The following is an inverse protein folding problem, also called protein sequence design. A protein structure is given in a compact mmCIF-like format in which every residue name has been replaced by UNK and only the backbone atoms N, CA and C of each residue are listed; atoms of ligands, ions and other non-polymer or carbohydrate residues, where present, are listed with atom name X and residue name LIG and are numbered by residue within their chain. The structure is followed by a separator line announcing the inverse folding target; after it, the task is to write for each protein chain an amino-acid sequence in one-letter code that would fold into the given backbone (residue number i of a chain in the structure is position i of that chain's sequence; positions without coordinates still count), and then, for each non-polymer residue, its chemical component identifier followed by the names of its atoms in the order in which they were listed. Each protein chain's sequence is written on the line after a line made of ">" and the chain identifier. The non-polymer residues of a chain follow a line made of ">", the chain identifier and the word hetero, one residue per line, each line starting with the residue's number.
data_IF_793329686420
#
_entry.id   IF_793329686420
#
_cell.length_a   1.000
_cell.length_b   1.000
_cell.length_c   1.000
_cell.angle_alpha   90.00
_cell.angle_beta   90.00
_cell.angle_gamma   90.00
#
_symmetry.space_group_name_H-M   'P 1'
#
loop_
_entity.id
_entity.type
_entity.pdbx_description
1 polymer ?
#
# COMPACT_ATOMS: atom_id res chain seq x y z
N UNK A 1 -15.51 63.35 21.73
CA UNK A 1 -14.52 62.36 20.81
C UNK A 1 -15.11 60.80 20.47
N UNK A 2 -16.48 61.03 19.60
CA UNK A 2 -17.06 59.69 19.29
C UNK A 2 -16.23 59.13 18.38
N UNK A 3 -16.00 58.26 18.94
CA UNK A 3 -14.99 57.21 18.18
C UNK A 3 -16.32 55.99 16.97
N UNK A 4 -16.65 56.30 15.23
CA UNK A 4 -17.74 55.59 14.75
C UNK A 4 -16.94 54.64 14.49
N UNK A 5 -17.47 53.37 15.17
CA UNK A 5 -17.15 51.71 14.11
C UNK A 5 -17.96 51.82 12.73
N UNK A 6 -16.81 52.30 11.70
CA UNK A 6 -17.70 52.19 10.72
C UNK A 6 -17.85 50.79 10.17
N UNK A 7 -18.61 49.82 10.52
CA UNK A 7 -18.70 48.87 9.73
C UNK A 7 -18.91 48.39 8.09
N UNK A 8 -17.67 48.36 7.45
CA UNK A 8 -17.81 48.27 5.93
C UNK A 8 -18.48 46.78 6.07
N UNK A 9 -19.48 46.92 5.50
CA UNK A 9 -20.40 45.39 5.17
C UNK A 9 -19.44 45.33 3.72
N UNK A 10 -18.50 44.16 3.72
CA UNK A 10 -18.16 44.33 1.91
C UNK A 10 -19.53 43.07 1.41
N UNK A 11 -19.59 43.98 0.62
CA UNK A 11 -20.26 43.30 -0.16
C UNK A 11 -21.00 42.20 -0.89
N UNK A 12 -21.88 40.58 -0.78
CA UNK A 12 -22.10 40.12 -0.80
C UNK A 12 -21.81 39.04 -2.52
N UNK A 13 -21.38 39.97 -3.46
CA UNK A 13 -21.23 39.26 -4.60
C UNK A 13 -19.90 38.84 -5.41
N UNK A 14 -18.68 37.98 -3.77
CA UNK A 14 -17.84 37.30 -4.86
C UNK A 14 -18.47 35.61 -5.05
N UNK A 15 -19.13 35.37 -4.43
CA UNK A 15 -19.48 33.73 -4.38
C UNK A 15 -20.63 33.62 -5.31
N UNK A 16 -20.99 34.62 -6.91
CA UNK A 16 -21.66 33.96 -7.83
C UNK A 16 -20.61 33.27 -9.14
N UNK A 17 -20.15 32.29 -8.57
CA UNK A 17 -19.87 31.31 -9.25
C UNK A 17 -20.88 30.10 -9.66
N UNK A 18 -21.52 30.43 -10.52
CA UNK A 18 -22.82 29.46 -11.40
C UNK A 18 -23.27 28.54 -10.66
N UNK A 19 -24.19 28.80 -9.53
CA UNK A 19 -25.15 27.87 -8.87
C UNK A 19 -26.06 27.23 -10.38
N UNK A 20 -25.78 26.33 -10.77
CA UNK A 20 -25.83 25.82 -12.15
C UNK A 20 -27.33 25.13 -11.84
N UNK A 21 -28.19 25.09 -10.67
CA UNK A 21 -29.14 24.35 -10.29
C UNK A 21 -30.60 25.12 -9.93
N UNK A 22 -30.33 26.43 -9.70
CA UNK A 22 -31.03 27.02 -9.22
C UNK A 22 -32.14 26.68 -7.48
N UNK A 23 -33.46 27.32 -7.68
CA UNK A 23 -33.97 26.36 -6.55
C UNK A 23 -34.44 25.21 -7.22
N UNK A 24 -34.38 24.41 -6.06
CA UNK A 24 -34.45 23.11 -6.52
C UNK A 24 -35.34 21.96 -6.14
N UNK A 25 -36.36 21.81 -6.31
CA UNK A 25 -37.63 20.79 -5.84
C UNK A 25 -37.45 19.60 -5.43
N UNK A 26 -37.58 19.39 -4.28
CA UNK A 26 -37.14 18.03 -3.36
C UNK A 26 -38.13 16.95 -4.05
N UNK A 27 -38.23 16.57 -5.08
CA UNK A 27 -39.08 15.59 -5.46
C UNK A 27 -38.54 14.12 -5.28
N UNK A 28 -38.87 13.08 -6.26
CA UNK A 28 -38.58 11.55 -6.05
C UNK A 28 -37.88 11.15 -7.45
N UNK A 29 -37.60 12.69 -8.39
CA UNK A 29 -36.54 12.84 -9.75
C UNK A 29 -35.21 13.16 -9.32
N UNK A 30 -35.67 14.05 -8.30
CA UNK A 30 -34.01 14.57 -7.56
C UNK A 30 -33.51 14.32 -6.52
N UNK A 31 -34.46 13.33 -5.56
CA UNK A 31 -33.98 12.86 -4.54
C UNK A 31 -34.70 11.50 -4.17
N UNK A 32 -34.19 10.78 -4.69
CA UNK A 32 -35.09 9.14 -5.58
C UNK A 32 -35.70 8.46 -3.98
N UNK A 33 -35.03 8.74 -2.74
CA UNK A 33 -35.00 8.14 -1.39
C UNK A 33 -35.40 8.36 -0.66
N UNK A 34 -37.28 8.11 0.16
CA UNK A 34 -38.26 9.13 0.68
C UNK A 34 -37.55 9.29 2.09
N UNK A 35 -37.05 8.34 2.74
CA UNK A 35 -35.88 8.82 3.84
C UNK A 35 -35.50 9.96 3.49
N UNK A 36 -33.83 10.04 2.45
CA UNK A 36 -33.21 11.15 2.69
C UNK A 36 -33.90 12.48 1.92
N UNK A 37 -35.10 12.03 1.19
CA UNK A 37 -36.21 13.48 0.97
C UNK A 37 -36.99 13.81 2.06
N UNK A 38 -37.26 13.22 3.25
CA UNK A 38 -37.82 13.71 4.20
C UNK A 38 -37.13 14.42 5.28
N UNK A 39 -36.03 13.53 5.34
CA UNK A 39 -35.01 14.11 6.23
C UNK A 39 -34.45 15.69 5.38
N UNK A 40 -34.46 15.92 4.47
CA UNK A 40 -33.40 17.01 3.54
C UNK A 40 -34.73 17.94 3.87
N UNK A 41 -36.14 18.28 3.75
CA UNK A 41 -37.17 18.70 3.71
C UNK A 41 -37.69 18.62 5.66
N UNK A 42 -37.34 18.26 6.15
CA UNK A 42 -36.97 18.58 7.60
C UNK A 42 -36.38 19.50 8.13
N UNK A 43 -35.04 19.32 7.64
CA UNK A 43 -33.89 20.32 8.30
C UNK A 43 -33.64 21.30 7.40
N UNK A 44 -33.98 21.43 6.14
CA UNK A 44 -33.44 22.55 5.03
C UNK A 44 -34.24 23.30 4.93
N UNK A 45 -35.31 23.00 4.49
CA UNK A 45 -36.54 23.32 3.83
C UNK A 45 -37.02 24.83 4.63
N UNK A 46 -37.20 25.44 4.84
CA UNK A 46 -36.61 26.80 6.47
C UNK A 46 -38.56 27.38 5.96
N UNK A 47 -39.16 27.40 5.28
CA UNK A 47 -40.22 28.28 4.97
C UNK A 47 -41.45 26.62 4.42
N UNK A 48 -40.47 25.48 4.13
CA UNK A 48 -41.98 24.64 4.25
C UNK A 48 -43.24 24.40 2.44
N UNK A 49 -42.08 25.04 1.60
CA UNK A 49 -42.63 25.00 0.88
C UNK A 49 -42.36 23.76 -0.43
N UNK A 50 -41.27 23.00 0.07
CA UNK A 50 -40.67 21.82 -0.88
C UNK A 50 -39.71 21.84 -1.74
N UNK A 51 -38.99 23.12 -1.53
CA UNK A 51 -38.03 24.17 -2.56
C UNK A 51 -36.85 24.03 -1.32
N UNK A 52 -35.90 23.62 -2.13
CA UNK A 52 -34.39 24.50 -1.06
C UNK A 52 -33.96 25.78 -2.15
N UNK A 53 -34.13 26.51 -1.76
CA UNK A 53 -33.61 27.95 -2.23
C UNK A 53 -32.04 27.84 -2.06
N UNK A 54 -31.28 28.05 -3.53
CA UNK A 54 -30.24 28.47 -2.69
C UNK A 54 -29.16 28.69 -1.54
N UNK A 55 -30.34 29.51 -1.04
CA UNK A 55 -29.37 30.58 0.20
C UNK A 55 -29.83 29.23 1.19
N UNK A 56 -30.75 28.57 0.98
CA UNK A 56 -31.21 27.20 2.09
C UNK A 56 -30.00 26.50 1.78
N UNK A 57 -29.51 25.59 0.59
CA UNK A 57 -28.44 24.69 0.39
C UNK A 57 -27.15 25.08 0.45
N UNK A 58 -26.73 26.62 0.54
CA UNK A 58 -25.47 27.30 0.47
C UNK A 58 -25.59 27.26 2.32
N UNK A 59 -25.94 27.16 3.07
CA UNK A 59 -26.36 27.47 4.19
C UNK A 59 -25.64 25.77 4.73
N UNK A 60 -25.75 24.42 4.12
CA UNK A 60 -25.90 23.51 4.80
C UNK A 60 -24.22 22.89 4.62
N UNK A 61 -23.55 22.61 5.83
CA UNK A 61 -22.26 22.59 5.97
C UNK A 61 -21.75 21.01 6.37
N UNK A 62 -23.32 20.37 6.92
CA UNK A 62 -23.18 19.38 7.72
C UNK A 62 -24.44 18.68 6.86
N UNK A 63 -24.39 17.16 6.94
CA UNK A 63 -25.46 16.20 6.85
C UNK A 63 -25.36 14.70 7.54
N UNK A 64 -26.42 14.49 8.82
CA UNK A 64 -26.20 13.41 9.44
C UNK A 64 -27.26 12.33 8.79
N UNK A 65 -27.27 11.55 8.07
CA UNK A 65 -27.82 10.38 7.89
C UNK A 65 -27.73 9.15 8.79
N UNK A 66 -27.26 9.21 9.82
CA UNK A 66 -26.75 7.82 9.83
C UNK A 66 -27.73 6.94 10.31
N UNK A 67 -28.20 5.58 10.36
CA UNK A 67 -28.97 4.63 10.90
C UNK A 67 -30.37 4.94 10.26
N UNK A 68 -30.46 5.51 9.33
CA UNK A 68 -31.99 5.47 8.34
C UNK A 68 -32.22 4.62 7.33
N UNK A 69 -31.76 3.77 7.27
CA UNK A 69 -32.50 2.72 6.21
C UNK A 69 -32.14 3.41 4.57
N UNK A 70 -31.13 3.90 4.58
CA UNK A 70 -31.50 4.99 3.06
C UNK A 70 -30.74 4.17 1.98
N UNK A 71 -30.99 3.72 1.14
CA UNK A 71 -30.42 2.92 -0.06
C UNK A 71 -29.82 4.10 -1.01
N UNK A 72 -30.00 5.59 -1.33
CA UNK A 72 -29.88 6.13 -2.31
C UNK A 72 -29.76 7.68 -1.71
N UNK A 73 -28.30 8.65 -1.65
CA UNK A 73 -28.16 9.58 -1.55
C UNK A 73 -27.89 10.78 -2.83
N UNK A 74 -28.71 10.64 -3.90
CA UNK A 74 -28.42 11.62 -4.72
C UNK A 74 -29.40 12.51 -4.50
N UNK A 75 -28.98 13.90 -4.82
CA UNK A 75 -29.59 14.90 -4.02
C UNK A 75 -27.87 15.41 -3.24
N UNK A 76 -27.38 14.78 -2.99
CA UNK A 76 -25.94 15.84 -1.92
C UNK A 76 -25.21 16.33 -3.11
N UNK A 77 -25.29 16.55 -4.22
CA UNK A 77 -24.70 17.40 -5.72
C UNK A 77 -25.66 18.92 -5.00
N UNK A 78 -26.58 19.00 -4.61
CA UNK A 78 -27.11 20.45 -4.39
C UNK A 78 -26.48 21.27 -3.16
N UNK A 79 -25.70 20.69 -2.33
CA UNK A 79 -25.02 20.82 -1.35
C UNK A 79 -23.70 21.52 -1.48
N UNK A 80 -23.39 22.52 -2.03
CA UNK A 80 -22.11 22.62 -2.70
C UNK A 80 -20.79 22.68 -1.23
N UNK A 81 -21.27 23.48 -0.54
CA UNK A 81 -20.84 23.73 0.72
C UNK A 81 -20.16 22.62 1.98
N UNK A 82 -20.86 21.52 1.62
CA UNK A 82 -20.74 20.47 2.49
C UNK A 82 -19.67 20.00 2.95
N UNK A 83 -19.69 20.26 4.04
CA UNK A 83 -18.25 19.40 4.56
C UNK A 83 -17.86 18.51 5.64
N UNK A 84 -19.40 18.26 6.24
CA UNK A 84 -19.10 16.48 6.58
C UNK A 84 -20.18 16.49 6.27
N UNK A 85 -20.18 15.05 6.00
CA UNK A 85 -21.31 13.70 5.94
C UNK A 85 -20.89 12.85 6.24
N UNK A 86 -22.09 12.25 7.03
CA UNK A 86 -22.40 11.15 7.72
C UNK A 86 -23.40 10.29 7.27
N UNK A 87 -23.09 9.22 6.54
CA UNK A 87 -23.82 8.50 6.18
C UNK A 87 -24.16 7.01 6.35
N UNK A 88 -23.30 6.64 7.60
CA UNK A 88 -22.94 5.11 8.38
C UNK A 88 -23.83 4.56 8.71
N UNK A 89 -24.08 3.11 9.04
CA UNK A 89 -25.13 2.15 8.94
C UNK A 89 -26.26 2.74 8.25
N UNK A 90 -26.08 2.71 6.94
CA UNK A 90 -27.30 2.65 5.61
C UNK A 90 -27.32 1.41 4.65
N UNK A 91 -28.00 1.35 4.01
CA UNK A 91 -28.02 0.31 2.30
C UNK A 91 -27.10 0.82 1.32
N UNK A 92 -26.56 1.41 1.50
CA UNK A 92 -26.04 2.33 0.12
C UNK A 92 -24.74 1.53 -0.27
N UNK A 93 -25.68 1.17 -1.76
CA UNK A 93 -24.73 0.28 -3.13
C UNK A 93 -23.54 1.21 -3.49
N UNK A 94 -23.93 2.66 -3.85
CA UNK A 94 -23.12 3.90 -4.45
C UNK A 94 -23.58 5.07 -3.11
N UNK A 95 -22.20 6.07 -3.72
CA UNK A 95 -21.92 7.12 -2.97
C UNK A 95 -21.19 7.75 -4.08
N UNK A 96 -22.02 8.83 -4.13
CA UNK A 96 -21.46 9.96 -5.60
C UNK A 96 -21.06 11.22 -4.20
N UNK A 97 -20.04 12.17 -3.99
CA UNK A 97 -19.81 12.93 -3.20
C UNK A 97 -18.53 13.79 -4.44
N UNK A 98 -19.01 13.38 -6.02
CA UNK A 98 -17.81 14.70 -6.74
C UNK A 98 -17.98 16.08 -6.83
N UNK A 99 -19.27 16.42 -6.13
CA UNK A 99 -19.86 17.47 -6.29
C UNK A 99 -19.49 18.74 -5.25
N UNK A 100 -19.08 17.83 -3.94
CA UNK A 100 -19.04 18.29 -2.67
C UNK A 100 -17.82 18.25 -2.50
N UNK A 101 -16.76 19.34 -3.25
CA UNK A 101 -15.39 19.53 -3.80
C UNK A 101 -14.87 19.65 -2.21
N UNK A 102 -15.48 20.31 -1.17
CA UNK A 102 -15.27 21.39 0.01
C UNK A 102 -15.21 20.16 0.62
N UNK A 103 -15.50 18.80 0.74
CA UNK A 103 -15.73 17.84 1.85
C UNK A 103 -14.38 17.54 2.94
N UNK A 104 -14.69 17.87 4.21
CA UNK A 104 -13.85 17.40 5.55
C UNK A 104 -13.61 16.24 5.77
N UNK A 105 -14.84 15.55 6.00
CA UNK A 105 -15.20 14.55 6.86
C UNK A 105 -16.57 13.59 5.79
N UNK A 106 -15.82 12.95 5.68
CA UNK A 106 -16.63 11.61 4.99
C UNK A 106 -16.63 10.19 5.98
N UNK A 107 -17.80 9.99 6.64
CA UNK A 107 -18.40 8.70 7.45
C UNK A 107 -19.26 8.18 6.92
N UNK A 108 -18.99 6.61 6.29
CA UNK A 108 -20.14 6.02 5.66
C UNK A 108 -19.86 4.38 5.91
N UNK A 109 -19.19 4.17 6.72
CA UNK A 109 -18.98 3.01 7.32
C UNK A 109 -20.42 2.31 7.44
N UNK A 110 -20.04 0.82 8.18
CA UNK A 110 -21.20 -0.08 7.52
C UNK A 110 -22.22 0.34 6.55
N UNK A 111 -22.02 0.21 5.19
CA UNK A 111 -23.02 0.50 4.40
C UNK A 111 -22.32 -1.70 2.99
N UNK A 112 -22.70 -0.92 1.46
CA UNK A 112 -22.78 -2.28 0.95
C UNK A 112 -22.01 -1.66 -0.51
N UNK A 113 -21.21 -0.43 -0.51
CA UNK A 113 -20.04 0.05 -1.29
C UNK A 113 -19.31 -0.95 -1.42
N UNK A 114 -19.16 -1.12 -3.00
CA UNK A 114 -18.39 -2.08 -3.88
C UNK A 114 -17.21 -1.24 -4.69
N UNK A 115 -17.59 0.46 -4.63
CA UNK A 115 -16.14 1.19 -4.68
C UNK A 115 -16.53 3.01 -4.48
N UNK A 116 -15.65 3.30 -3.76
CA UNK A 116 -15.65 4.86 -3.25
C UNK A 116 -14.79 5.89 -4.11
N UNK A 117 -15.44 7.10 -4.90
CA UNK A 117 -14.70 7.64 -5.64
C UNK A 117 -14.13 9.40 -4.90
N UNK A 118 -13.23 9.29 -4.57
CA UNK A 118 -12.68 10.49 -3.46
C UNK A 118 -12.43 11.33 -4.25
N UNK A 119 -11.77 11.18 -5.06
CA UNK A 119 -10.73 11.93 -6.04
C UNK A 119 -11.19 13.73 -6.10
N UNK A 120 -12.14 13.98 -6.36
CA UNK A 120 -12.89 15.59 -6.41
C UNK A 120 -12.65 16.13 -4.88
N UNK A 121 -12.78 14.98 -3.62
CA UNK A 121 -12.66 15.44 -2.21
C UNK A 121 -11.44 15.77 -1.61
N UNK A 122 -11.05 16.85 -2.29
CA UNK A 122 -9.16 17.48 -2.37
C UNK A 122 -9.03 17.62 -1.15
N UNK A 123 -10.18 18.01 -0.38
CA UNK A 123 -10.02 18.86 1.33
C UNK A 123 -10.38 17.88 2.47
N UNK A 124 -10.36 16.53 2.16
CA UNK A 124 -10.70 15.54 2.94
C UNK A 124 -9.69 15.10 3.80
N UNK A 125 -10.32 15.54 5.19
CA UNK A 125 -9.10 15.25 6.58
C UNK A 125 -9.38 13.91 7.37
N UNK A 126 -10.60 13.75 7.31
CA UNK A 126 -11.34 12.31 7.48
C UNK A 126 -11.82 11.60 6.89
N UNK A 127 -11.76 10.27 6.55
CA UNK A 127 -11.96 9.13 5.60
C UNK A 127 -12.84 8.45 6.75
N UNK A 128 -13.92 7.73 6.79
CA UNK A 128 -14.24 5.95 7.72
C UNK A 128 -14.98 5.61 6.64
N UNK A 129 -14.49 4.61 5.80
CA UNK A 129 -15.62 3.99 5.34
C UNK A 129 -15.25 2.11 5.44
N UNK A 130 -14.92 1.83 6.61
CA UNK A 130 -14.77 0.27 7.42
C UNK A 130 -16.44 -0.18 6.84
N UNK A 131 -16.34 -1.45 7.20
CA UNK A 131 -17.66 -2.60 7.25
C UNK A 131 -18.22 -2.12 6.03
N UNK A 132 -17.69 -1.99 4.92
CA UNK A 132 -17.77 -2.19 3.20
C UNK A 132 -16.99 -3.49 2.36
N UNK A 133 -17.36 -3.27 1.05
CA UNK A 133 -17.29 -3.98 -0.19
C UNK A 133 -16.29 -3.98 -1.20
N UNK A 134 -15.16 -3.05 -0.55
CA UNK A 134 -14.14 -2.10 -1.14
C UNK A 134 -13.11 -2.89 -1.66
N UNK A 135 -12.88 -3.08 -2.96
CA UNK A 135 -12.22 -4.28 -3.47
C UNK A 135 -10.60 -3.47 -3.82
N UNK A 136 -11.09 -1.78 -3.85
CA UNK A 136 -9.89 -0.62 -4.52
C UNK A 136 -10.38 0.20 -3.71
N UNK A 137 -9.13 1.46 -2.87
CA UNK A 137 -8.99 2.94 -2.62
C UNK A 137 -8.48 3.65 -2.73
N UNK A 138 -8.31 4.56 -3.65
CA UNK A 138 -7.49 5.67 -4.25
C UNK A 138 -8.07 6.94 -3.69
N UNK A 139 -6.64 7.29 -2.80
CA UNK A 139 -6.99 8.34 -1.57
C UNK A 139 -5.76 9.29 -2.01
N UNK A 140 -5.10 9.39 -3.43
CA UNK A 140 -3.88 9.99 -3.79
C UNK A 140 -4.03 11.65 -4.24
N UNK A 141 -5.61 11.58 -4.04
CA UNK A 141 -5.93 12.76 -4.48
C UNK A 141 -6.40 13.93 -3.18
N UNK A 142 -5.97 13.08 -1.86
CA UNK A 142 -6.84 13.62 -0.55
C UNK A 142 -5.24 13.96 0.46
N UNK A 143 -4.73 14.72 -0.04
CA UNK A 143 -2.99 14.97 0.65
C UNK A 143 -3.36 15.51 2.00
N UNK A 144 -4.63 16.02 2.55
CA UNK A 144 -4.92 16.48 3.85
C UNK A 144 -5.48 15.66 4.37
N UNK A 145 -5.34 14.29 4.27
CA UNK A 145 -6.26 13.09 4.78
C UNK A 145 -5.46 13.02 6.27
N UNK A 146 -5.57 13.33 7.63
CA UNK A 146 -4.98 12.55 8.86
C UNK A 146 -5.56 11.76 9.16
N UNK A 147 -7.05 10.86 9.22
CA UNK A 147 -7.30 9.56 9.52
C UNK A 147 -8.37 8.78 8.46
N UNK A 148 -7.21 8.00 8.59
CA UNK A 148 -8.26 6.85 7.36
C UNK A 148 -8.57 5.60 7.60
N UNK A 149 -9.67 5.31 8.05
CA UNK A 149 -10.32 3.83 8.54
C UNK A 149 -11.50 3.37 7.56
N UNK A 150 -10.33 2.55 6.82
CA UNK A 150 -10.70 1.54 6.09
C UNK A 150 -10.60 -0.14 6.24
N UNK A 151 -10.92 -0.43 7.27
CA UNK A 151 -10.75 -1.60 7.97
C UNK A 151 -12.20 -2.53 7.24
N UNK A 152 -12.20 -3.85 7.25
CA UNK A 152 -13.39 -4.54 7.04
C UNK A 152 -14.29 -4.30 5.57
N UNK A 153 -12.92 -4.40 5.17
CA UNK A 153 -13.15 -4.64 3.18
C UNK A 153 -12.51 -5.50 2.34
N UNK A 154 -12.42 -5.60 1.49
CA UNK A 154 -11.70 -6.61 0.44
C UNK A 154 -10.44 -6.02 -0.40
N UNK A 155 -9.76 -5.27 0.15
CA UNK A 155 -8.78 -4.72 -0.30
C UNK A 155 -7.51 -5.33 0.07
N UNK A 156 -7.02 -5.01 -1.75
CA UNK A 156 -5.79 -6.21 -2.00
C UNK A 156 -4.93 -5.74 -1.89
N UNK A 157 -4.42 -4.00 -2.01
CA UNK A 157 -2.95 -3.62 -2.20
C UNK A 157 -3.89 -1.78 -1.70
N UNK A 158 -3.01 -0.98 -0.69
CA UNK A 158 -3.36 0.50 -0.82
C UNK A 158 -1.77 1.42 -0.43
N UNK A 159 -2.21 2.48 -1.26
CA UNK A 159 -1.10 3.36 -1.37
C UNK A 159 -1.51 4.29 -0.54
N UNK A 160 -1.10 4.59 0.32
CA UNK A 160 -1.07 5.89 1.80
C UNK A 160 0.15 6.77 0.97
N UNK A 161 1.28 6.65 0.00
CA UNK A 161 1.98 7.37 -0.05
C UNK A 161 2.05 8.95 -0.38
N UNK A 162 0.90 9.44 -0.95
CA UNK A 162 0.73 10.59 -1.03
C UNK A 162 -0.38 11.30 0.04
N UNK A 163 -0.71 10.49 1.23
CA UNK A 163 -1.33 11.08 2.21
C UNK A 163 -0.27 11.38 3.36
N UNK A 164 0.54 12.30 3.82
CA UNK A 164 2.01 12.48 4.30
C UNK A 164 1.54 12.93 5.75
N UNK A 165 0.34 13.55 5.95
CA UNK A 165 -0.47 14.37 7.19
C UNK A 165 -0.97 13.00 7.82
N UNK A 166 -0.85 12.27 7.30
CA UNK A 166 -1.93 10.92 8.36
C UNK A 166 -1.08 10.81 9.80
N UNK A 167 -1.89 10.40 10.87
CA UNK A 167 -1.38 10.15 12.05
C UNK A 167 -2.40 9.28 12.55
N UNK A 168 -3.27 8.52 11.67
CA UNK A 168 -4.19 7.21 11.95
C UNK A 168 -4.30 6.48 10.87
N UNK A 169 -4.08 5.33 10.95
CA UNK A 169 -4.15 4.48 9.58
C UNK A 169 -5.27 3.08 10.86
N UNK A 170 -6.40 2.94 9.93
CA UNK A 170 -6.88 1.49 10.08
C UNK A 170 -7.55 1.07 8.88
N UNK A 171 -6.23 0.00 8.78
CA UNK A 171 -6.79 -0.96 7.22
C UNK A 171 -6.81 -2.47 7.65
N UNK A 172 -7.47 -2.66 9.09
CA UNK A 172 -7.37 -4.35 9.46
C UNK A 172 -8.68 -4.87 8.42
N UNK A 173 -8.67 -6.23 9.02
CA UNK A 173 -9.84 -7.09 8.35
C UNK A 173 -9.77 -6.92 6.26
N UNK A 174 -8.35 -7.18 5.55
CA UNK A 174 -8.53 -6.42 4.35
C UNK A 174 -7.53 -8.09 3.90
N UNK A 175 -7.62 -7.79 2.52
CA UNK A 175 -6.44 -8.74 2.12
C UNK A 175 -5.22 -8.70 1.78
N UNK A 176 -4.68 -7.21 2.12
CA UNK A 176 -3.34 -6.47 1.60
C UNK A 176 -2.20 -7.28 2.10
N UNK A 177 -1.33 -7.80 0.95
CA UNK A 177 0.11 -8.39 1.00
C UNK A 177 0.99 -7.86 1.38
N UNK A 178 1.32 -6.63 1.07
CA UNK A 178 1.84 -5.52 1.29
C UNK A 178 1.49 -4.19 2.00
N UNK A 179 2.10 -3.61 2.44
CA UNK A 179 1.98 -1.80 3.24
C UNK A 179 3.24 -1.11 3.12
N UNK A 180 3.27 0.12 2.21
CA UNK A 180 4.34 0.69 2.77
C UNK A 180 4.16 2.34 3.54
N UNK A 181 4.17 2.50 4.79
CA UNK A 181 4.06 3.49 5.40
C UNK A 181 5.07 4.80 5.39
N UNK A 182 6.05 4.28 4.84
CA UNK A 182 7.44 5.18 5.16
C UNK A 182 7.01 6.15 4.24
N UNK A 183 6.13 7.03 4.30
CA UNK A 183 6.11 8.39 3.80
C UNK A 183 5.16 8.90 4.79
N UNK A 184 4.22 8.35 5.32
CA UNK A 184 3.28 8.67 6.51
C UNK A 184 4.65 8.91 8.03
N UNK A 185 5.33 9.91 7.96
CA UNK A 185 6.00 9.78 9.48
C UNK A 185 5.39 10.66 10.70
N UNK A 186 4.02 11.23 10.41
CA UNK A 186 3.49 11.77 11.57
C UNK A 186 2.24 10.34 11.86
N UNK A 187 2.58 9.56 11.50
CA UNK A 187 1.79 8.60 11.95
C UNK A 187 2.15 8.36 13.55
N UNK A 188 0.62 8.24 14.10
CA UNK A 188 1.14 7.78 15.65
C UNK A 188 0.17 6.45 15.88
N UNK A 189 -1.03 6.03 15.24
CA UNK A 189 -1.52 4.78 15.60
C UNK A 189 -1.86 4.06 14.36
N UNK A 190 -1.26 2.68 14.19
CA UNK A 190 -1.54 1.98 13.10
C UNK A 190 -1.89 0.59 13.68
N UNK A 191 -2.89 -0.06 12.46
CA UNK A 191 -3.56 -1.12 12.74
C UNK A 191 -4.03 -1.46 11.08
N UNK A 192 -2.72 -2.55 11.52
CA UNK A 192 -2.76 -3.40 10.00
C UNK A 192 -3.51 -5.09 9.95
N UNK A 193 -3.68 -5.41 11.21
CA UNK A 193 -4.29 -6.69 12.03
C UNK A 193 -5.03 -7.31 10.67
N UNK A 194 -4.82 -8.75 11.07
CA UNK A 194 -5.76 -9.33 9.89
C UNK A 194 -5.46 -9.29 8.80
N UNK A 195 -4.95 -9.43 8.01
CA UNK A 195 -4.31 -9.39 6.37
C UNK A 195 -3.57 -10.42 5.97
N UNK A 196 -2.51 -10.42 5.02
CA UNK A 196 -1.64 -11.21 4.59
C UNK A 196 0.27 -10.71 4.17
N UNK A 197 0.17 -9.76 5.50
CA UNK A 197 1.60 -8.68 5.20
C UNK A 197 2.92 -9.86 5.66
N UNK A 198 3.61 -10.01 5.17
CA UNK A 198 4.88 -10.70 5.46
C UNK A 198 5.85 -10.13 5.85
N UNK A 199 5.96 -8.76 5.83
CA UNK A 199 6.64 -7.86 6.02
C UNK A 199 5.91 -6.62 6.62
N UNK A 200 6.59 -5.85 7.77
CA UNK A 200 6.07 -4.23 7.56
C UNK A 200 7.52 -3.74 8.14
N UNK A 201 7.79 -2.51 7.61
CA UNK A 201 8.64 -1.56 7.82
C UNK A 201 8.01 -0.21 8.38
N UNK A 202 8.29 -0.08 9.83
CA UNK A 202 7.88 1.21 10.86
C UNK A 202 8.71 1.99 10.93
N UNK A 203 9.88 2.07 10.14
CA UNK A 203 11.32 2.65 10.86
C UNK A 203 11.40 3.93 10.45
N UNK A 204 10.86 4.36 9.78
CA UNK A 204 10.37 5.84 9.62
C UNK A 204 9.28 6.46 10.10
N UNK A 205 8.62 5.77 10.88
CA UNK A 205 6.98 5.87 12.04
C UNK A 205 7.62 6.40 13.20
N UNK A 206 8.30 7.33 12.96
CA UNK A 206 9.10 7.57 14.85
C UNK A 206 8.44 8.37 15.89
N UNK A 207 7.17 8.54 15.11
CA UNK A 207 6.08 9.04 16.06
C UNK A 207 5.03 7.62 16.69
N UNK A 208 5.11 6.77 16.15
CA UNK A 208 4.27 5.48 16.31
C UNK A 208 4.01 5.22 17.74
N UNK A 209 2.70 5.69 18.58
CA UNK A 209 2.23 4.80 19.97
C UNK A 209 1.42 3.76 20.01
N UNK A 210 1.33 3.45 18.74
CA UNK A 210 0.13 1.84 19.19
C UNK A 210 0.83 1.47 18.08
N UNK A 211 0.62 0.20 17.47
CA UNK A 211 0.91 -0.51 16.62
C UNK A 211 0.29 -2.28 16.52
N UNK A 212 -0.93 -2.54 15.47
CA UNK A 212 -1.82 -4.04 15.90
C UNK A 212 -1.19 -3.87 14.34
N UNK A 213 -0.86 -5.30 14.64
CA UNK A 213 -0.46 -6.24 13.45
C UNK A 213 -0.69 -7.61 13.75
N UNK A 214 -1.40 -7.87 14.13
CA UNK A 214 -1.97 -9.46 14.72
C UNK A 214 -2.56 -10.00 13.57
N UNK A 215 -2.69 -11.70 13.66
CA UNK A 215 -3.33 -12.14 11.66
C UNK A 215 -2.67 -11.89 11.40
N UNK A 216 -1.40 -11.80 10.82
CA UNK A 216 -0.72 -11.79 9.37
C UNK A 216 0.37 -13.02 9.37
N UNK A 217 1.37 -12.52 8.04
CA UNK A 217 2.70 -13.71 7.96
C UNK A 217 4.06 -12.97 8.57
N UNK A 218 4.07 -12.06 9.12
CA UNK A 218 4.99 -11.02 9.77
C UNK A 218 5.99 -12.10 10.38
N UNK A 219 7.41 -12.35 10.17
CA UNK A 219 8.20 -13.03 11.26
C UNK A 219 8.73 -12.17 12.31
N UNK A 220 9.63 -11.46 11.96
CA UNK A 220 10.07 -10.23 12.78
C UNK A 220 9.19 -8.93 12.63
N UNK A 221 9.45 -8.37 13.73
CA UNK A 221 9.66 -6.46 13.70
C UNK A 221 10.92 -5.96 14.16
N UNK A 222 11.32 -4.63 13.44
CA UNK A 222 12.46 -3.80 13.70
C UNK A 222 11.85 -2.98 13.86
N UNK A 223 11.94 -1.80 15.12
CA UNK A 223 11.16 -1.08 15.07
C UNK A 223 11.84 0.38 15.96
N UNK A 224 13.37 -0.04 16.05
CA UNK A 224 13.93 0.55 17.06
C UNK A 224 13.79 2.30 17.17
N UNK A 225 13.58 2.61 16.03
CA UNK A 225 13.61 4.38 15.86
C UNK A 225 11.88 4.59 16.67
N UNK A 226 11.56 3.96 16.91
CA UNK A 226 9.76 4.23 17.49
C UNK A 226 9.82 4.53 18.47
N UNK A 227 10.43 5.27 19.16
CA UNK A 227 11.10 5.40 20.62
C UNK A 227 9.98 5.94 21.77
N UNK A 228 8.84 6.05 21.38
CA UNK A 228 7.11 6.25 21.74
C UNK A 228 6.29 5.07 21.73
N UNK A 229 6.85 3.91 20.64
CA UNK A 229 5.72 2.80 20.79
C UNK A 229 5.70 1.97 21.89
N UNK A 230 4.80 1.62 22.28
CA UNK A 230 4.57 1.61 23.90
C UNK A 230 3.13 0.44 23.82
N UNK A 231 2.12 0.16 22.74
CA UNK A 231 1.16 -0.59 22.24
C UNK A 231 1.86 -1.41 20.99
N UNK A 232 2.09 -2.80 21.30
CA UNK A 232 2.24 -3.47 20.30
C UNK A 232 1.67 -4.97 20.37
N UNK A 233 0.54 -5.02 19.54
CA UNK A 233 -0.21 -6.24 19.27
C UNK A 233 0.18 -7.11 18.47
N UNK A 234 0.59 -8.61 18.46
CA UNK A 234 1.29 -9.16 17.36
C UNK A 234 0.78 -10.51 16.65
N UNK A 235 -0.31 -11.08 18.00
CA UNK A 235 -0.81 -11.98 18.10
C UNK A 235 -1.34 -12.89 16.94
N UNK A 236 -0.64 -13.83 16.81
CA UNK A 236 -1.30 -15.16 15.89
C UNK A 236 -0.95 -15.04 14.22
N UNK A 237 0.41 -14.27 14.27
CA UNK A 237 1.20 -14.14 12.96
C UNK A 237 1.94 -15.63 13.09
N UNK A 238 1.52 -15.93 11.60
CA UNK A 238 2.15 -17.56 11.23
C UNK A 238 2.76 -17.41 9.73
N UNK A 239 3.94 -18.01 9.60
CA UNK A 239 4.68 -17.66 8.96
C UNK A 239 4.96 -19.71 7.85
N UNK A 240 4.44 -19.46 6.76
CA UNK A 240 4.95 -21.33 6.27
C UNK A 240 6.37 -21.18 5.97
N UNK A 241 6.71 -21.92 6.55
CA UNK A 241 8.28 -22.61 5.70
C UNK A 241 8.00 -23.95 5.38
N UNK A 242 8.99 -24.58 4.54
CA UNK A 242 9.63 -25.85 4.40
C UNK A 242 11.11 -26.11 4.70
N UNK A 243 11.41 -27.03 5.55
CA UNK A 243 12.64 -27.62 5.54
C UNK A 243 12.75 -29.31 5.24
N UNK A 244 14.41 -29.12 4.85
CA UNK A 244 14.58 -30.39 3.67
C UNK A 244 14.57 -31.76 5.16
N UNK A 245 13.76 -32.93 4.74
CA UNK A 245 13.39 -34.04 5.97
C UNK A 245 14.65 -34.62 6.52
N UNK A 246 16.19 -34.64 5.75
CA UNK A 246 17.60 -35.24 6.61
C UNK A 246 17.90 -34.44 7.24
N UNK A 247 17.71 -32.71 6.68
CA UNK A 247 19.14 -31.56 7.36
C UNK A 247 17.96 -31.15 8.65
N UNK A 248 16.84 -31.26 8.31
CA UNK A 248 16.47 -30.15 8.81
C UNK A 248 16.64 -28.78 9.30
N UNK A 249 17.47 -29.01 8.62
CA UNK A 249 18.22 -27.21 8.91
C UNK A 249 17.29 -25.85 8.20
N UNK A 250 16.91 -24.79 8.70
CA UNK A 250 16.47 -23.68 8.74
C UNK A 250 17.06 -22.13 8.52
N UNK A 251 17.56 -21.75 7.37
CA UNK A 251 18.52 -20.78 7.38
C UNK A 251 17.71 -19.73 7.76
N UNK A 252 17.67 -18.60 8.76
CA UNK A 252 16.79 -17.49 9.12
C UNK A 252 16.67 -16.31 7.90
N UNK A 253 17.87 -16.14 7.51
CA UNK A 253 18.07 -15.34 6.31
C UNK A 253 17.12 -15.46 5.56
N UNK A 254 16.25 -16.92 5.14
CA UNK A 254 15.24 -17.04 4.00
C UNK A 254 14.08 -15.87 4.74
N UNK A 255 13.87 -16.02 6.13
CA UNK A 255 12.53 -15.11 6.36
C UNK A 255 12.25 -13.98 6.09
N UNK A 256 11.60 -13.61 6.11
CA UNK A 256 10.82 -12.22 5.34
C UNK A 256 10.95 -10.96 6.73
N UNK A 257 11.39 -9.79 6.56
CA UNK A 257 11.50 -8.85 6.84
C UNK A 257 13.10 -8.39 7.35
N UNK A 258 13.91 -8.91 7.11
CA UNK A 258 15.17 -8.54 7.54
C UNK A 258 15.71 -9.25 8.78
N UNK A 259 15.19 -10.42 8.92
CA UNK A 259 14.49 -11.41 10.21
C UNK A 259 16.51 -11.65 11.03
N UNK A 260 16.35 -11.19 12.05
CA UNK A 260 18.15 -11.05 12.95
C UNK A 260 17.71 -11.89 13.92
N UNK A 261 18.56 -13.36 14.11
CA UNK A 261 18.45 -14.51 14.76
C UNK A 261 18.90 -13.79 16.33
N UNK A 262 19.72 -12.66 15.97
CA UNK A 262 20.33 -12.11 17.78
C UNK A 262 19.06 -11.50 18.50
N UNK A 263 18.11 -11.04 17.69
CA UNK A 263 16.98 -10.39 18.38
C UNK A 263 16.22 -11.53 19.34
N UNK A 264 16.48 -12.82 18.89
CA UNK A 264 15.33 -13.99 19.18
C UNK A 264 16.02 -14.41 20.87
N UNK A 265 14.55 -14.98 21.90
CA UNK A 265 14.95 -15.68 22.88
C UNK A 265 13.85 -16.37 22.84
N UNK A 266 13.26 -17.16 24.01
CA UNK A 266 12.82 -18.54 24.17
C UNK A 266 11.98 -19.35 23.14
N UNK A 267 13.24 -19.85 22.27
CA UNK A 267 13.16 -20.27 21.07
C UNK A 267 12.70 -22.11 21.33
N UNK A 268 11.70 -22.77 20.77
CA UNK A 268 10.86 -23.82 20.76
C UNK A 268 10.44 -24.68 19.62
N UNK A 269 10.66 -25.39 19.51
CA UNK A 269 10.46 -26.49 18.57
C UNK A 269 11.80 -26.20 17.35
N UNK A 270 12.95 -24.95 17.56
CA UNK A 270 13.77 -25.66 17.02
C UNK A 270 15.27 -25.44 17.83
N UNK A 271 16.37 -26.06 17.55
CA UNK A 271 18.00 -25.66 18.20
C UNK A 271 18.37 -24.93 17.19
N UNK A 272 18.82 -23.40 17.44
CA UNK A 272 19.40 -22.85 17.28
C UNK A 272 21.27 -23.25 17.30
N UNK A 273 21.72 -23.23 16.06
CA UNK A 273 23.29 -23.74 15.45
C UNK A 273 24.42 -22.86 15.58
N UNK A 274 25.97 -23.35 15.92
CA UNK A 274 26.59 -22.37 16.21
C UNK A 274 27.12 -20.69 14.60
N UNK A 275 26.73 -21.88 13.53
CA UNK A 275 26.38 -20.78 12.46
C UNK A 275 24.99 -19.89 12.18
N UNK A 276 24.50 -19.40 12.99
CA UNK A 276 23.27 -19.02 13.17
C UNK A 276 22.11 -19.84 12.40
N UNK A 277 21.78 -21.23 12.20
CA UNK A 277 20.82 -21.75 11.70
C UNK A 277 20.07 -22.38 12.57
N UNK A 278 18.70 -22.33 12.03
CA UNK A 278 17.93 -23.16 13.35
C UNK A 278 18.35 -25.24 12.61
N UNK A 279 18.34 -25.92 13.73
CA UNK A 279 17.88 -27.34 13.33
C UNK A 279 16.04 -27.36 14.11
N UNK A 280 15.43 -27.80 13.32
CA UNK A 280 14.16 -28.38 13.30
C UNK A 280 13.62 -29.49 13.84
N UNK A 281 12.72 -29.69 14.84
CA UNK A 281 12.44 -31.03 15.38
C UNK A 281 11.99 -31.71 14.41
N UNK A 282 12.21 -33.44 14.64
CA UNK A 282 11.91 -34.06 14.32
C UNK A 282 10.20 -34.45 13.29
N UNK A 283 10.00 -34.21 12.55
CA UNK A 283 8.37 -34.55 11.80
C UNK A 283 8.08 -32.41 11.63
N UNK A 284 8.58 -31.77 11.58
CA UNK A 284 8.34 -30.35 11.71
C UNK A 284 7.64 -29.71 12.37
N UNK A 285 6.60 -28.99 12.40
CA UNK A 285 5.63 -28.53 13.54
C UNK A 285 5.73 -27.20 13.55
N UNK A 286 5.13 -26.66 14.53
CA UNK A 286 5.26 -25.24 15.11
C UNK A 286 6.98 -24.97 16.04
N UNK A 287 7.59 -24.00 15.04
CA UNK A 287 8.60 -23.05 15.81
C UNK A 287 8.36 -21.30 16.66
N UNK A 288 7.98 -21.42 17.67
CA UNK A 288 8.36 -20.56 18.36
C UNK A 288 8.74 -19.43 19.11
N UNK A 289 8.84 -18.35 19.12
CA UNK A 289 10.18 -17.72 20.04
C UNK A 289 9.56 -16.32 20.14
N UNK A 290 10.32 -15.64 20.98
CA UNK A 290 10.18 -14.23 21.14
C UNK A 290 11.00 -12.95 20.39
N UNK A 291 10.66 -12.01 19.84
CA UNK A 291 11.48 -11.39 18.85
C UNK A 291 11.49 -9.99 19.32
N UNK A 292 12.78 -9.37 19.52
CA UNK A 292 12.95 -8.23 20.03
C UNK A 292 12.54 -7.32 19.39
N UNK A 293 11.63 -5.92 19.30
CA UNK A 293 11.02 -5.51 18.52
C UNK A 293 11.58 -4.03 18.54
N UNK A 294 11.38 -3.59 19.89
CA UNK A 294 11.51 -2.02 20.13
C UNK A 294 12.44 -2.49 21.50
N UNK A 295 13.38 -1.70 22.14
CA UNK A 295 14.34 -1.56 23.32
C UNK A 295 14.07 -3.23 23.81
N UNK A 296 13.54 -3.13 24.88
CA UNK A 296 13.74 -5.03 25.69
C UNK A 296 12.07 -5.17 25.11
N UNK A 297 11.07 -4.92 24.47
CA UNK A 297 9.90 -5.33 23.90
C UNK A 297 9.99 -6.28 23.27
N UNK A 298 9.95 -7.74 23.64
CA UNK A 298 9.93 -8.71 22.77
C UNK A 298 8.27 -9.26 22.59
N UNK A 299 7.95 -9.55 21.86
CA UNK A 299 6.90 -10.70 20.94
C UNK A 299 6.93 -11.85 20.27
N UNK A 300 5.97 -12.69 20.76
CA UNK A 300 6.07 -14.46 20.17
C UNK A 300 5.50 -13.97 18.65
N UNK A 301 6.25 -14.82 18.03
CA UNK A 301 6.15 -15.15 16.79
C UNK A 301 5.75 -16.55 16.71
N UNK A 302 5.18 -17.14 15.18
CA UNK A 302 5.74 -18.80 15.05
C UNK A 302 5.60 -19.00 14.08
N UNK A 303 6.77 -19.95 13.52
CA UNK A 303 6.77 -20.52 12.19
C UNK A 303 6.50 -22.16 12.03
N UNK A 304 5.49 -21.95 11.00
CA UNK A 304 4.54 -23.76 10.53
C UNK A 304 5.52 -24.05 9.75
N UNK A 305 5.87 -24.92 10.20
CA UNK A 305 7.51 -25.85 9.09
C UNK A 305 6.62 -27.44 9.21
N UNK A 306 7.03 -27.30 7.70
CA UNK A 306 6.49 -28.69 7.20
C UNK A 306 8.08 -29.42 6.59
N UNK A 307 8.42 -30.34 6.36
CA UNK A 307 9.42 -31.19 5.99
C UNK A 307 9.07 -31.80 4.59
N UNK A 308 10.02 -31.40 3.70
CA UNK A 308 9.66 -31.90 2.16
C UNK A 308 11.12 -32.69 1.97
N UNK A 309 10.82 -33.29 0.50
CA UNK A 309 12.17 -34.26 0.00
C UNK A 309 12.79 -33.27 -0.89
N UNK A 310 12.67 -32.00 -0.85
CA UNK A 310 13.46 -30.98 -1.74
C UNK A 310 15.09 -30.79 -0.59
N UNK A 311 15.64 -30.96 -1.13
CA UNK A 311 17.39 -30.75 -0.47
C UNK A 311 17.30 -29.13 -0.36
N UNK A 312 16.85 -28.20 -1.25
CA UNK A 312 17.08 -26.98 -1.13
C UNK A 312 16.38 -25.59 -0.07
N UNK A 313 15.07 -27.08 0.64
CA UNK A 313 14.06 -26.10 1.72
C UNK A 313 14.98 -26.06 2.23
N UNK A 314 14.56 -24.59 3.21
CA UNK A 314 14.93 -24.07 4.58
C UNK A 314 16.08 -23.23 4.28
N UNK A 315 16.65 -23.46 3.58
CA UNK A 315 18.31 -23.24 3.81
C UNK A 315 18.08 -22.01 2.35
N UNK A 316 19.26 -21.14 2.34
CA UNK A 316 19.79 -20.25 1.17
C UNK A 316 20.28 -21.46 0.60
N UNK A 317 20.35 -21.70 -0.87
CA UNK A 317 20.80 -22.84 -1.62
C UNK A 317 22.12 -22.70 -1.40
N UNK A 318 22.95 -23.81 -0.98
CA UNK A 318 24.50 -23.48 -1.18
C UNK A 318 24.84 -23.06 -2.40
N UNK A 319 25.73 -22.10 -2.35
CA UNK A 319 26.52 -21.47 -3.60
C UNK A 319 27.22 -23.02 -4.19
N UNK A 320 26.56 -23.95 -4.78
CA UNK A 320 27.74 -25.24 -5.30
C UNK A 320 28.69 -24.20 -5.90
N UNK A 321 29.50 -24.30 -5.81
CA UNK A 321 30.87 -23.41 -6.48
C UNK A 321 30.45 -24.40 -8.16
N UNK A 322 30.16 -23.44 -8.77
CA UNK A 322 30.24 -24.28 -10.21
C UNK A 322 31.82 -25.32 -10.16
N UNK A 323 31.73 -26.27 -10.67
CA UNK A 323 32.99 -26.88 -10.87
C UNK A 323 33.76 -26.27 -12.15
N UNK A 324 34.52 -25.05 -11.82
CA UNK A 324 34.91 -24.01 -12.67
C UNK A 324 34.72 -22.75 -12.13
N UNK A 325 35.73 -21.91 -11.33
CA UNK A 325 35.51 -21.00 -11.03
C UNK A 325 35.17 -19.66 -11.79
N UNK A 326 34.09 -19.14 -10.84
CA UNK A 326 33.28 -17.94 -11.70
C UNK A 326 32.07 -17.44 -10.73
N UNK A 327 31.54 -16.13 -10.19
CA UNK A 327 30.86 -15.50 -9.61
C UNK A 327 28.80 -15.83 -10.56
N UNK A 328 28.40 -17.21 -9.77
CA UNK A 328 27.20 -16.86 -9.63
C UNK A 328 26.23 -16.49 -9.11
N UNK A 329 25.14 -15.54 -9.77
CA UNK A 329 24.22 -14.25 -9.21
C UNK A 329 22.88 -15.45 -8.64
N UNK A 330 23.04 -15.84 -7.95
CA UNK A 330 20.86 -16.02 -7.31
C UNK A 330 20.32 -15.53 -8.02
N UNK A 331 19.09 -16.22 -8.69
CA UNK A 331 17.73 -15.61 -9.08
C UNK A 331 17.04 -15.50 -8.02
N UNK A 332 16.70 -14.50 -7.36
CA UNK A 332 16.02 -13.94 -6.68
C UNK A 332 15.50 -12.81 -6.22
N UNK A 333 14.89 -12.41 -4.96
CA UNK A 333 14.20 -10.96 -4.88
C UNK A 333 14.99 -10.04 -4.25
N UNK A 334 16.40 -10.28 -3.81
CA UNK A 334 17.59 -9.74 -3.76
C UNK A 334 18.08 -9.55 -4.34
N UNK A 335 18.37 -10.06 -5.82
CA UNK A 335 19.30 -9.68 -7.02
C UNK A 335 18.22 -9.23 -8.09
N UNK A 336 16.64 -9.40 -8.00
CA UNK A 336 16.29 -9.07 -8.99
C UNK A 336 14.58 -9.41 -8.63
N UNK A 337 14.31 -7.49 -7.90
CA UNK A 337 13.45 -7.22 -7.15
C UNK A 337 11.99 -7.63 -8.00
N UNK A 338 11.82 -7.20 -9.20
CA UNK A 338 10.84 -7.50 -9.66
C UNK A 338 10.71 -8.49 -10.19
N UNK A 339 9.30 -9.28 -10.11
CA UNK A 339 8.96 -10.97 -10.51
C UNK A 339 8.96 -10.50 -11.46
N UNK A 340 8.38 -10.07 -12.52
CA UNK A 340 7.92 -10.49 -14.14
C UNK A 340 9.22 -10.17 -14.76
N UNK A 341 10.56 -9.46 -14.34
CA UNK A 341 11.77 -9.28 -14.88
C UNK A 341 12.65 -10.77 -14.27
N UNK A 342 12.44 -11.03 -13.25
CA UNK A 342 13.09 -12.19 -12.31
C UNK A 342 12.99 -13.51 -12.97
N UNK A 343 10.98 -13.72 -13.65
CA UNK A 343 10.43 -14.69 -14.10
C UNK A 343 11.43 -14.67 -16.12
N UNK A 344 11.81 -13.62 -16.56
CA UNK A 344 12.13 -13.66 -17.78
C UNK A 344 13.71 -13.81 -17.37
N UNK A 345 14.38 -13.53 -16.67
CA UNK A 345 15.57 -13.93 -16.64
C UNK A 345 15.68 -15.01 -16.62
N UNK A 346 14.85 -15.70 -15.36
CA UNK A 346 15.26 -17.36 -14.97
C UNK A 346 14.77 -18.30 -16.44
N UNK A 347 13.95 -17.85 -17.43
CA UNK A 347 13.58 -18.09 -18.13
C UNK A 347 14.38 -17.98 -19.66
N UNK A 348 15.06 -17.11 -19.17
CA UNK A 348 15.87 -16.77 -20.91
C UNK A 348 17.32 -16.87 -20.37
N UNK A 349 18.05 -16.67 -19.76
CA UNK A 349 19.29 -17.18 -19.18
C UNK A 349 19.94 -18.59 -18.50
N UNK A 350 19.00 -18.58 -17.08
CA UNK A 350 19.41 -20.07 -16.23
C UNK A 350 19.05 -20.94 -17.20
N UNK A 351 20.03 -21.97 -18.15
CA UNK A 351 20.13 -22.39 -19.20
C UNK A 351 19.79 -24.09 -18.51
N UNK A 352 20.48 -24.04 -17.07
CA UNK A 352 20.61 -25.69 -16.22
C UNK A 352 19.76 -25.53 -15.22
N UNK A 353 18.81 -24.57 -15.11
CA UNK A 353 17.68 -24.53 -13.86
C UNK A 353 17.75 -24.81 -12.59
N UNK A 354 19.25 -24.32 -12.52
CA UNK A 354 19.69 -24.15 -10.79
C UNK A 354 19.33 -23.20 -10.00
N UNK A 355 18.27 -21.92 -10.93
CA UNK A 355 18.10 -21.13 -10.05
C UNK A 355 19.10 -19.96 -9.85
N UNK A 356 20.19 -19.88 -10.98
CA UNK A 356 21.53 -18.90 -10.42
C UNK A 356 22.19 -19.11 -11.61
N UNK A 357 22.50 -17.42 -11.74
CA UNK A 357 23.13 -16.97 -13.20
C UNK A 357 24.67 -17.02 -13.24
N UNK A 358 25.32 -18.55 -13.78
CA UNK A 358 26.49 -18.48 -13.36
C UNK A 358 27.47 -17.40 -14.39
N UNK A 359 28.68 -16.96 -14.72
CA UNK A 359 29.41 -16.10 -15.31
C UNK A 359 29.02 -16.04 -17.09
N UNK A 360 28.92 -17.77 -16.99
CA UNK A 360 28.85 -17.55 -18.51
C UNK A 360 27.15 -17.52 -19.11
N UNK A 361 26.69 -17.80 -18.40
CA UNK A 361 25.07 -17.56 -18.71
C UNK A 361 24.75 -15.86 -18.54
N UNK A 362 25.68 -15.36 -17.91
CA UNK A 362 25.86 -13.67 -17.56
C UNK A 362 26.03 -12.84 -19.12
N UNK A 363 27.13 -13.70 -19.44
CA UNK A 363 28.29 -13.22 -20.66
C UNK A 363 27.77 -13.51 -21.95
N UNK A 364 26.78 -14.49 -21.79
CA UNK A 364 25.83 -14.58 -23.40
C UNK A 364 25.13 -13.97 -23.54
N UNK A 365 24.18 -13.04 -22.20
CA UNK A 365 23.45 -12.05 -22.42
C UNK A 365 23.42 -11.09 -23.64
N UNK A 366 23.72 -10.67 -24.73
CA UNK A 366 23.55 -9.87 -25.25
C UNK A 366 22.42 -8.67 -25.43
N UNK A 367 21.59 -9.40 -25.60
CA UNK A 367 19.75 -8.45 -26.05
C UNK A 367 18.89 -9.23 -24.98
N UNK A 368 18.65 -7.82 -24.26
CA UNK A 368 17.60 -8.36 -23.56
C UNK A 368 16.07 -7.78 -23.64
N UNK A 369 15.13 -8.37 -24.35
CA UNK A 369 13.76 -7.70 -24.72
C UNK A 369 12.88 -7.99 -23.65
N UNK A 370 12.37 -7.04 -22.73
CA UNK A 370 11.36 -7.09 -21.69
C UNK A 370 10.13 -5.58 -22.33
N UNK A 371 9.91 -5.54 -23.18
CA UNK A 371 8.85 -4.83 -23.66
C UNK A 371 7.88 -5.14 -23.20
N UNK A 372 6.46 -4.56 -22.40
CA UNK A 372 5.45 -4.43 -22.65
C UNK A 372 5.03 -5.29 -21.16
N UNK A 373 5.36 -5.44 -20.05
CA UNK A 373 5.70 -6.80 -19.37
C UNK A 373 5.15 -6.03 -17.93
N UNK A 374 4.91 -4.96 -18.03
CA UNK A 374 4.41 -4.35 -16.41
C UNK A 374 5.42 -4.10 -15.56
N UNK A 375 6.76 -4.06 -15.60
CA UNK A 375 7.78 -4.32 -15.29
C UNK A 375 8.24 -2.87 -14.51
N UNK A 376 8.11 -2.74 -13.42
CA UNK A 376 8.40 -1.36 -11.85
C UNK A 376 10.14 -1.22 -12.32
N UNK A 377 10.36 -2.01 -12.11
CA UNK A 377 12.24 -1.61 -11.58
C UNK A 377 13.53 -3.31 -12.86
N UNK A 378 14.22 -2.96 -13.12
CA UNK A 378 15.42 -3.52 -13.93
C UNK A 378 16.65 -3.51 -12.77
N UNK A 379 16.14 -3.62 -11.57
CA UNK A 379 17.40 -3.98 -10.77
C UNK A 379 17.75 -5.47 -10.84
N UNK A 380 19.33 -5.60 -10.48
CA UNK A 380 19.22 -7.22 -11.26
C UNK A 380 20.06 -6.70 -12.62
N UNK A 381 20.09 -6.15 -13.87
CA UNK A 381 20.12 -5.04 -15.11
C UNK A 381 21.91 -4.99 -15.51
N UNK A 382 22.25 -5.06 -13.98
CA UNK A 382 23.98 -4.92 -13.99
C UNK A 382 24.91 -5.88 -13.88
N UNK A 383 24.15 -7.29 -13.90
CA UNK A 383 24.79 -8.63 -13.60
C UNK A 383 24.75 -8.98 -15.12
N UNK A 384 24.49 -8.55 -15.93
CA UNK A 384 24.61 -8.74 -17.32
C UNK A 384 25.76 -7.66 -17.94
N UNK A 385 26.83 -7.96 -18.01
CA UNK A 385 28.17 -7.31 -18.49
C UNK A 385 28.38 -7.00 -20.06
N UNK A 386 27.85 -8.25 -20.90
CA UNK A 386 28.11 -7.73 -22.01
C UNK A 386 26.55 -7.66 -23.04
N UNK A 387 26.00 -6.72 -22.51
CA UNK A 387 24.31 -6.28 -22.53
C UNK A 387 24.76 -5.32 -23.56
N UNK A 388 24.07 -5.31 -24.86
CA UNK A 388 24.31 -4.66 -26.26
C UNK A 388 22.92 -3.72 -26.55
N UNK A 389 22.19 -4.59 -26.49
CA UNK A 389 20.47 -3.95 -27.03
C UNK A 389 19.70 -4.66 -25.31
N UNK A 390 18.58 -3.38 -25.23
CA UNK A 390 17.98 -3.05 -23.93
C UNK A 390 16.39 -2.67 -24.66
N UNK A 391 15.74 -3.13 -24.70
CA UNK A 391 14.31 -2.57 -25.08
C UNK A 391 13.52 -2.95 -23.89
N UNK A 392 13.63 -2.18 -23.00
CA UNK A 392 12.37 -2.01 -21.62
C UNK A 392 11.11 -1.02 -22.05
N UNK A 393 10.92 -0.79 -23.16
CA UNK A 393 9.60 0.21 -24.12
C UNK A 393 8.87 -0.25 -23.17
N UNK A 394 7.47 0.76 -23.29
CA UNK A 394 5.98 0.34 -22.63
C UNK A 394 6.02 -0.64 -21.35
N UNK A 395 6.93 0.17 -20.14
CA UNK A 395 6.72 -0.45 -18.99
C UNK A 395 6.56 0.24 -17.73
N UNK A 396 6.31 0.40 -16.39
CA UNK A 396 6.23 1.22 -15.49
C UNK A 396 7.48 1.58 -14.24
N UNK A 397 8.99 1.98 -15.44
CA UNK A 397 9.88 2.17 -14.59
C UNK A 397 10.32 3.72 -14.45
N UNK A 398 10.14 4.23 -12.92
CA UNK A 398 10.36 5.12 -12.50
C UNK A 398 11.65 5.23 -12.47
N UNK A 399 12.59 4.58 -12.34
CA UNK A 399 13.96 4.92 -12.66
C UNK A 399 14.76 3.69 -13.61
N UNK A 400 15.81 4.34 -13.66
CA UNK A 400 16.52 3.24 -14.81
C UNK A 400 17.89 3.10 -14.58
N UNK A 401 18.94 2.47 -14.63
CA UNK A 401 20.65 2.42 -13.95
C UNK A 401 21.16 1.37 -14.86
N UNK A 402 21.92 1.76 -15.70
CA UNK A 402 22.37 1.35 -16.89
C UNK A 402 23.88 1.84 -16.80
N UNK A 403 24.46 1.77 -16.15
CA UNK A 403 26.16 2.49 -15.66
C UNK A 403 26.62 1.75 -15.61
N UNK A 404 26.34 0.13 -15.37
CA UNK A 404 27.51 -1.37 -15.20
C UNK A 404 27.44 -1.66 -16.73
N UNK A 405 26.24 -1.36 -17.21
CA UNK A 405 25.77 -1.74 -18.79
C UNK A 405 26.95 -1.21 -19.89
N UNK A 406 27.98 -1.21 -19.92
CA UNK A 406 29.05 -0.24 -20.47
C UNK A 406 29.32 -1.18 -22.12
N UNK A 407 28.30 -2.35 -22.24
CA UNK A 407 28.97 -2.32 -23.57
C UNK A 407 27.32 -1.85 -24.30
N UNK A 408 26.38 -1.40 -23.68
CA UNK A 408 25.13 -0.51 -24.37
C UNK A 408 25.24 -0.30 -25.82
N UNK A 409 25.20 -0.76 -26.87
CA UNK A 409 25.32 -0.22 -28.17
C UNK A 409 23.54 0.47 -28.49
N UNK A 410 22.09 -0.19 -27.99
CA UNK A 410 20.72 0.44 -28.21
C UNK A 410 20.05 0.25 -27.49
N UNK A 411 19.20 1.24 -26.85
CA UNK A 411 18.58 1.39 -25.59
C UNK A 411 17.34 1.77 -26.13
N UNK A 412 16.29 1.17 -25.62
CA UNK A 412 14.72 1.57 -25.84
C UNK A 412 14.01 1.29 -24.15
N UNK A 413 13.92 2.75 -23.71
CA UNK A 413 12.85 2.77 -23.12
C UNK A 413 11.61 3.74 -22.90
N UNK A 414 11.36 3.62 -23.67
CA UNK A 414 10.20 4.72 -24.76
C UNK A 414 8.95 4.32 -23.18
N UNK A 415 8.08 5.07 -23.25
CA UNK A 415 6.74 4.94 -22.53
C UNK A 415 6.73 4.17 -21.40
N UNK A 416 7.74 5.21 -20.66
CA UNK A 416 8.02 4.67 -19.12
C UNK A 416 7.71 5.86 -18.42
N UNK A 417 7.81 6.16 -17.11
CA UNK A 417 7.88 6.99 -15.83
C UNK A 417 9.20 7.76 -15.34
N UNK A 418 10.14 7.38 -16.13
CA UNK A 418 11.68 7.72 -16.25
C UNK A 418 11.48 9.44 -16.17
N UNK A 419 11.95 10.18 -14.94
CA UNK A 419 11.97 11.66 -14.75
C UNK A 419 13.59 11.80 -14.79
N UNK A 420 14.33 10.86 -15.30
CA UNK A 420 15.78 11.64 -15.34
C UNK A 420 16.13 10.13 -15.97
N UNK A 421 17.69 10.32 -16.94
CA UNK A 421 18.53 9.39 -17.45
C UNK A 421 20.16 9.36 -17.31
N UNK A 422 20.65 9.02 -16.97
CA UNK A 422 21.68 8.95 -16.84
C UNK A 422 22.84 7.74 -17.79
N UNK A 423 23.45 8.31 -19.04
CA UNK A 423 24.19 7.93 -19.94
C UNK A 423 25.48 7.75 -19.68
N UNK A 424 26.26 8.50 -18.57
CA UNK A 424 27.12 9.01 -18.67
C UNK A 424 28.90 7.58 -19.02
N UNK A 425 28.21 6.79 -18.49
CA UNK A 425 28.54 5.00 -18.35
C UNK A 425 28.66 4.84 -19.97
N UNK A 426 27.62 4.94 -20.71
CA UNK A 426 27.44 3.93 -21.86
C UNK A 426 28.18 4.34 -22.83
N UNK A 427 29.46 5.03 -23.53
CA UNK A 427 29.75 5.49 -24.40
C UNK A 427 29.66 5.04 -25.82
N UNK A 428 29.34 3.31 -25.30
CA UNK A 428 29.14 2.80 -26.86
C UNK A 428 27.90 3.05 -27.31
N UNK A 429 26.96 3.59 -26.45
CA UNK A 429 25.37 3.92 -27.23
C UNK A 429 25.64 4.85 -28.87
N UNK A 430 24.76 3.83 -29.43
CA UNK A 430 24.20 4.13 -30.75
C UNK A 430 23.07 4.79 -30.71
N UNK A 431 22.31 3.86 -30.44
CA UNK A 431 20.63 4.30 -30.59
C UNK A 431 19.89 4.79 -29.24
N UNK A 432 18.85 5.47 -28.94
CA UNK A 432 18.05 5.81 -28.04
C UNK A 432 16.71 6.19 -28.32
N UNK A 433 15.67 5.33 -27.63
CA UNK A 433 14.52 6.11 -27.76
C UNK A 433 14.29 5.64 -26.10
N UNK A 434 13.94 7.47 -26.17
CA UNK A 434 13.32 7.92 -24.36
C UNK A 434 11.80 8.54 -24.69
N UNK A 435 11.40 8.53 -25.49
CA UNK A 435 10.00 9.32 -25.11
C UNK A 435 8.65 8.83 -24.70
#
# INVERSE_FOLDING_TARGET
>A
LTLAMVFTFLPFSAFAATDSYGPVYITDANVPDKTFREYLLKQFDKDGNGVLTPAERYAVTEIDVENKYISNLSGLQFFPNLKVLNCSHNRLTKLDVSKNTVLQELVCWENQLTSLDVSQNTALQELACFENQLTSLDVSQNPALQKLNCGHNRLTSLDVSKNTELTYLKCSYNRLTELDVSKNTELTYLDCGYNRLTELDVSQNTKLTALYFVSNKITSLQADNCTNLTVIFTGSNKYKVEVYKKTRILDPSILPGNFDISRVRNLKGATQNADGTLTVQEGGGKVTYEYRCVGEIYKPFTLNVTETDDPNAGIVPPVTPPSGGGDSIAINASNFPDPDFRNYVKAEFDKDNNNSLSESERKTATVINVKDKLIETLEGIEFFPNLKELDCSINQLSRLDVSQNTALEKLDCSTNQLASLNLSKNAKLKYLYCS
#
